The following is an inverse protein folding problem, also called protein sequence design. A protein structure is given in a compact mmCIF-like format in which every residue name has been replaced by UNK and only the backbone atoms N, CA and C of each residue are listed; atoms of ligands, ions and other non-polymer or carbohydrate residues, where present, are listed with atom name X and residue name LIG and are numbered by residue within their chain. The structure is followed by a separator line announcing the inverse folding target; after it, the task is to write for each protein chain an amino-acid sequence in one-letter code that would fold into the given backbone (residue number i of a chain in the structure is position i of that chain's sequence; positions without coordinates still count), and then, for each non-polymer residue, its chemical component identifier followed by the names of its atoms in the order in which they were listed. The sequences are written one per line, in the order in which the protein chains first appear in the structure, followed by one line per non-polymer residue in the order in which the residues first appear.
data_IF_831368131481
#
_entry.id   IF_831368131481
#
_cell.length_a   1.000
_cell.length_b   1.000
_cell.length_c   1.000
_cell.angle_alpha   90.00
_cell.angle_beta   90.00
_cell.angle_gamma   90.00
#
_symmetry.space_group_name_H-M   'P 1'
#
loop_
_entity.id
_entity.type
_entity.pdbx_description
1 polymer ?
#
# COMPACT_ATOMS: atom_id res chain seq x y z
N UNK A 1 -16.49 -4.97 0.68
CA UNK A 1 -15.23 -4.54 0.42
C UNK A 1 -13.86 -4.70 1.60
N UNK A 2 -14.13 -3.91 2.45
CA UNK A 2 -12.47 -3.77 2.84
C UNK A 2 -12.45 -5.04 4.06
N UNK A 3 -13.28 -5.99 4.20
CA UNK A 3 -12.84 -6.98 4.51
C UNK A 3 -11.96 -7.81 3.56
N UNK A 4 -12.40 -7.79 2.05
CA UNK A 4 -11.75 -8.81 1.43
C UNK A 4 -10.50 -7.90 0.88
N UNK A 5 -10.24 -6.67 1.00
CA UNK A 5 -8.93 -5.92 0.76
C UNK A 5 -7.84 -6.12 1.98
N UNK A 6 -8.55 -6.39 3.43
CA UNK A 6 -7.50 -6.97 4.51
C UNK A 6 -7.18 -8.13 4.29
N UNK A 7 -7.66 -9.43 3.79
CA UNK A 7 -7.77 -10.46 3.68
C UNK A 7 -6.27 -10.66 2.38
N UNK A 8 -6.34 -9.99 1.54
CA UNK A 8 -5.56 -9.69 0.08
C UNK A 8 -4.28 -9.05 0.55
N UNK A 9 -4.63 -8.19 1.11
CA UNK A 9 -3.13 -7.46 2.34
C UNK A 9 -3.27 -8.21 3.06
N UNK A 10 -3.26 -9.15 4.12
CA UNK A 10 -2.52 -9.83 5.15
C UNK A 10 -1.07 -9.88 5.06
N UNK A 11 -0.32 -9.48 5.88
CA UNK A 11 0.61 -9.62 6.59
C UNK A 11 1.57 -10.71 6.53
N UNK A 12 0.30 -12.02 6.47
CA UNK A 12 1.25 -13.19 6.98
C UNK A 12 1.03 -14.00 5.86
N UNK A 13 0.37 -13.60 4.95
CA UNK A 13 -0.07 -14.55 3.91
C UNK A 13 0.70 -15.61 2.81
N UNK A 14 2.48 -14.55 2.95
CA UNK A 14 3.51 -15.36 2.56
C UNK A 14 3.39 -14.54 1.06
N UNK A 15 2.71 -13.89 0.72
CA UNK A 15 2.72 -13.52 -0.69
C UNK A 15 4.09 -12.87 -1.22
N UNK A 16 4.54 -13.44 -2.52
CA UNK A 16 5.76 -11.97 -2.89
C UNK A 16 4.53 -10.79 -3.37
N UNK A 17 5.55 -9.75 -4.23
CA UNK A 17 4.97 -8.61 -4.49
C UNK A 17 3.96 -8.21 -5.45
N UNK A 18 4.36 -9.17 -6.67
CA UNK A 18 3.75 -9.59 -8.10
C UNK A 18 2.66 -10.29 -7.54
N UNK A 19 2.89 -11.14 -7.03
CA UNK A 19 1.08 -12.32 -6.79
C UNK A 19 -0.15 -11.36 -6.01
N UNK A 20 0.34 -10.52 -4.95
CA UNK A 20 -0.33 -9.51 -4.38
C UNK A 20 -0.88 -8.41 -4.83
N UNK A 21 -0.14 -7.64 -6.02
CA UNK A 21 -0.21 -6.64 -6.91
C UNK A 21 -1.80 -7.11 -7.51
N UNK A 22 -1.29 -8.68 -8.35
CA UNK A 22 -2.46 -9.10 -9.13
C UNK A 22 -3.45 -9.50 -8.89
N UNK A 23 -3.79 -10.51 -7.31
CA UNK A 23 -4.89 -10.60 -6.38
C UNK A 23 -5.75 -8.94 -6.01
N UNK A 24 -5.02 -8.08 -6.16
CA UNK A 24 -5.98 -6.52 -5.75
C UNK A 24 -6.28 -5.92 -6.78
N UNK A 25 -5.47 -6.47 -8.14
CA UNK A 25 -6.43 -5.86 -9.41
C UNK A 25 -6.97 -6.22 -10.02
N UNK A 26 -7.40 -7.87 -9.88
CA UNK A 26 -8.34 -8.34 -10.52
C UNK A 26 -9.69 -8.47 -9.47
N UNK A 27 -8.96 -8.10 -8.01
CA UNK A 27 -10.70 -7.69 -7.07
C UNK A 27 -11.06 -6.25 -7.03
N UNK A 28 -10.47 -5.39 -7.35
CA UNK A 28 -10.74 -3.98 -7.39
C UNK A 28 -10.99 -3.85 -9.03
N UNK A 29 -10.97 -4.03 -9.73
CA UNK A 29 -11.49 -4.59 -11.55
C UNK A 29 -12.62 -4.93 -11.17
N UNK A 30 -12.80 -6.13 -11.07
CA UNK A 30 -14.08 -6.86 -10.51
C UNK A 30 -15.21 -6.38 -9.56
N UNK A 31 -14.94 -5.42 -8.75
CA UNK A 31 -16.02 -5.08 -7.43
C UNK A 31 -16.32 -3.52 -8.39
N UNK A 32 -15.34 -2.81 -8.88
CA UNK A 32 -15.87 -1.70 -9.95
C UNK A 32 -17.10 -1.94 -10.86
N UNK A 33 -16.25 -2.92 -11.52
CA UNK A 33 -17.11 -3.29 -12.99
C UNK A 33 -19.08 -3.76 -12.17
N UNK A 34 -18.70 -4.03 -11.07
CA UNK A 34 -20.26 -4.12 -10.61
C UNK A 34 -21.06 -2.89 -10.40
N UNK A 35 -19.93 -2.21 -9.40
CA UNK A 35 -21.00 -1.02 -8.17
C UNK A 35 -20.23 0.39 -9.21
N UNK A 36 -20.06 0.39 -10.28
CA UNK A 36 -19.16 1.55 -10.87
C UNK A 36 -20.61 2.50 -10.94
N UNK A 37 -21.66 1.97 -11.49
CA UNK A 37 -22.89 3.14 -11.78
C UNK A 37 -23.44 3.81 -10.23
N UNK A 38 -22.67 3.68 -9.34
CA UNK A 38 -22.64 4.13 -7.78
C UNK A 38 -22.32 5.22 -7.72
N UNK A 39 -22.70 6.59 -7.14
CA UNK A 39 -21.72 7.48 -6.68
C UNK A 39 -21.27 6.86 -5.16
N UNK A 40 -19.45 6.68 -5.66
CA UNK A 40 -18.97 6.35 -4.43
C UNK A 40 -17.45 6.71 -4.40
N UNK A 41 -17.82 8.26 -5.29
CA UNK A 41 -16.04 8.99 -5.29
C UNK A 41 -15.16 8.55 -3.93
N UNK A 42 -16.15 9.55 -2.62
CA UNK A 42 -15.49 9.70 -1.47
C UNK A 42 -15.50 8.73 -1.01
N UNK A 43 -16.05 7.51 -1.00
CA UNK A 43 -15.77 6.14 -0.66
C UNK A 43 -14.59 5.60 -0.79
N UNK A 44 -14.57 5.47 -2.39
CA UNK A 44 -13.65 4.93 -3.15
C UNK A 44 -12.00 5.46 -2.68
N UNK A 45 -12.05 6.89 -2.51
CA UNK A 45 -11.07 7.98 -1.96
C UNK A 45 -10.22 7.45 -0.52
N UNK A 46 -11.69 7.19 0.64
CA UNK A 46 -11.19 6.99 1.69
C UNK A 46 -10.69 5.60 1.97
N UNK A 47 -11.15 4.78 1.00
CA UNK A 47 -11.17 3.14 0.96
C UNK A 47 -9.26 2.97 0.52
N UNK A 48 -8.91 3.55 -0.79
CA UNK A 48 -7.59 3.93 -1.05
C UNK A 48 -6.68 4.19 -0.32
N UNK A 49 -6.97 5.63 0.50
CA UNK A 49 -6.24 6.11 1.53
C UNK A 49 -5.63 4.71 2.15
N UNK A 50 -6.43 4.44 3.10
CA UNK A 50 -6.91 3.17 4.30
C UNK A 50 -5.50 1.92 3.45
N UNK A 51 -6.04 1.31 2.15
CA UNK A 51 -5.76 -0.04 1.30
C UNK A 51 -4.08 0.53 1.17
N UNK A 52 -3.41 1.95 0.67
CA UNK A 52 -2.20 1.98 0.79
C UNK A 52 -1.65 2.14 1.91
N UNK A 53 -1.89 2.64 3.25
CA UNK A 53 -1.68 2.27 4.49
C UNK A 53 -1.36 0.62 4.90
N UNK A 54 -2.24 0.06 4.24
CA UNK A 54 -1.84 -1.60 4.52
C UNK A 54 -1.11 -2.16 3.39
N UNK A 55 -1.02 -1.36 2.41
CA UNK A 55 0.01 -1.76 1.21
C UNK A 55 1.64 -1.55 1.70
N UNK A 56 1.99 0.00 2.40
CA UNK A 56 2.91 0.06 3.15
C UNK A 56 3.49 -0.86 3.93
N UNK A 57 2.41 -1.31 5.15
CA UNK A 57 2.67 -2.61 6.44
C UNK A 57 3.15 -3.81 5.72
N UNK A 58 2.78 -4.06 4.42
CA UNK A 58 3.25 -5.33 3.68
C UNK A 58 4.58 -5.28 3.28
N UNK A 59 5.15 -4.10 3.09
CA UNK A 59 6.18 -3.84 2.27
C UNK A 59 6.97 -3.28 3.44
N UNK A 60 6.74 -2.47 4.62
CA UNK A 60 7.49 -3.09 6.03
C UNK A 60 7.70 -4.21 6.44
N UNK A 61 6.61 -5.10 6.98
CA UNK A 61 6.64 -6.65 7.23
C UNK A 61 7.75 -7.22 6.32
N UNK A 62 7.85 -7.28 4.92
CA UNK A 62 8.70 -7.98 4.06
C UNK A 62 10.16 -7.26 4.36
N UNK A 63 10.39 -5.91 4.48
CA UNK A 63 11.65 -5.90 5.02
C UNK A 63 11.71 -6.47 6.88
N UNK A 64 12.01 -7.81 7.14
CA UNK A 64 11.76 -8.64 7.95
C UNK A 64 13.23 -8.13 8.85
N UNK A 65 14.11 -8.30 8.17
CA UNK A 65 15.62 -7.52 9.21
C UNK A 65 15.97 -6.08 9.42
N UNK A 66 16.16 -5.71 10.44
CA UNK A 66 16.86 -4.00 10.68
C UNK A 66 17.53 -3.88 9.92
N UNK A 67 18.44 -4.13 9.22
CA UNK A 67 19.40 -4.01 8.73
C UNK A 67 19.34 -3.40 6.97
N UNK A 68 18.21 -5.20 6.59
CA UNK A 68 17.33 -4.80 5.48
C UNK A 68 16.62 -3.35 5.33
N UNK A 69 15.86 -3.34 6.45
CA UNK A 69 14.74 -1.79 6.30
C UNK A 69 15.62 -0.89 6.38
N UNK A 70 17.05 -0.89 7.00
CA UNK A 70 18.13 0.43 6.77
C UNK A 70 18.40 1.04 5.67
N UNK A 71 18.52 -0.14 4.91
CA UNK A 71 19.57 -0.32 3.46
C UNK A 71 18.04 0.42 2.89
N UNK A 72 16.96 -0.28 2.86
CA UNK A 72 15.95 0.16 1.68
C UNK A 72 15.18 1.83 2.06
N UNK A 73 15.46 2.21 3.30
CA UNK A 73 14.94 3.12 3.93
C UNK A 73 15.82 4.28 2.92
N UNK A 74 16.86 4.58 3.17
CA UNK A 74 18.45 4.54 2.40
C UNK A 74 18.44 4.80 1.35
N UNK A 75 17.58 3.74 0.15
CA UNK A 75 17.55 3.44 -1.26
C UNK A 75 16.33 4.54 -1.41
N UNK A 76 15.26 4.63 -0.96
CA UNK A 76 14.11 5.71 -0.48
C UNK A 76 14.64 7.07 -0.29
N UNK A 77 16.02 7.25 -0.43
CA UNK A 77 16.27 9.00 -0.12
C UNK A 77 16.44 9.47 1.30
N UNK A 78 16.09 8.21 2.26
CA UNK A 78 16.32 8.65 3.96
C UNK A 78 17.32 8.86 4.32
N UNK A 79 17.95 9.85 4.96
CA UNK A 79 19.00 9.89 5.53
C UNK A 79 19.52 9.11 6.59
N UNK A 80 20.78 8.52 6.25
CA UNK A 80 21.52 7.27 6.83
C UNK A 80 20.81 7.24 8.77
N UNK A 81 21.10 8.52 9.04
CA UNK A 81 20.84 8.37 10.85
C UNK A 81 19.44 7.83 10.98
N UNK A 82 18.47 9.06 10.38
CA UNK A 82 16.87 8.54 10.17
C UNK A 82 16.88 7.46 9.43
N UNK A 83 17.16 6.75 8.74
CA UNK A 83 17.10 5.36 8.23
C UNK A 83 17.41 4.17 9.50
N UNK A 84 18.49 4.57 9.89
CA UNK A 84 18.90 3.89 11.33
C UNK A 84 18.04 3.76 12.27
N UNK A 85 17.61 5.08 13.08
CA UNK A 85 16.57 5.57 13.98
C UNK A 85 15.44 4.58 13.71
N UNK A 86 14.83 4.48 12.65
CA UNK A 86 13.54 4.22 12.01
C UNK A 86 13.63 2.89 11.61
N UNK A 87 14.76 2.18 11.37
CA UNK A 87 14.92 0.96 10.91
C UNK A 87 15.07 0.38 12.05
N UNK A 88 15.28 0.44 13.33
CA UNK A 88 15.25 -0.45 14.56
C UNK A 88 14.23 -0.08 15.44
N UNK A 89 13.11 0.92 15.03
CA UNK A 89 12.29 1.12 15.81
C UNK A 89 11.12 -0.18 15.98
N UNK A 90 10.80 -0.45 17.22
CA UNK A 90 9.90 -0.95 18.17
C UNK A 90 8.62 -0.82 18.02
N UNK A 91 8.04 0.38 17.38
CA UNK A 91 6.66 0.29 16.93
C UNK A 91 6.15 -0.33 16.30
N UNK A 92 4.88 -0.74 16.16
CA UNK A 92 4.13 -2.01 15.33
C UNK A 92 3.63 -1.67 13.98
N UNK A 93 3.48 -2.76 13.76
CA UNK A 93 3.43 -2.65 12.03
C UNK A 93 2.30 -1.39 11.39
N UNK A 94 1.05 -1.64 12.02
CA UNK A 94 0.12 -0.48 11.30
C UNK A 94 0.53 0.95 11.89
N UNK A 95 1.29 1.28 12.68
CA UNK A 95 1.42 2.28 13.68
C UNK A 95 2.93 3.55 12.18
N UNK A 96 3.21 2.25 12.36
CA UNK A 96 4.88 2.83 11.17
C UNK A 96 4.41 2.75 10.28
N UNK A 97 3.20 2.21 9.30
CA UNK A 97 2.57 2.42 7.79
C UNK A 97 2.32 3.50 7.81
N UNK A 98 1.85 4.70 9.05
CA UNK A 98 1.53 5.89 9.06
C UNK A 98 2.37 6.68 9.36
N UNK A 99 3.88 6.68 9.37
CA UNK A 99 4.56 7.81 10.05
C UNK A 99 4.96 8.56 8.51
N UNK A 100 5.45 9.30 9.06
CA UNK A 100 5.97 10.51 8.18
C UNK A 100 7.06 9.68 7.36
N UNK A 101 7.93 9.01 8.11
CA UNK A 101 9.01 8.04 7.40
C UNK A 101 8.69 7.53 6.14
N UNK A 102 7.24 6.83 6.42
CA UNK A 102 7.06 5.47 5.13
C UNK A 102 6.46 6.08 4.37
N UNK A 103 5.66 7.75 4.56
CA UNK A 103 4.89 8.09 3.61
C UNK A 103 5.89 8.94 2.79
N UNK A 104 7.50 9.22 3.35
CA UNK A 104 8.09 10.10 2.63
C UNK A 104 8.75 8.83 2.00
N UNK A 105 9.50 7.32 2.48
CA UNK A 105 10.00 6.58 1.63
C UNK A 105 8.91 6.03 0.69
N UNK A 106 7.67 5.82 0.92
CA UNK A 106 6.92 4.17 0.09
C UNK A 106 5.61 5.42 0.06
N UNK A 107 5.75 6.54 -0.91
CA UNK A 107 4.77 7.66 -1.06
C UNK A 107 4.32 7.15 -2.47
N UNK A 108 2.85 8.30 -2.31
CA UNK A 108 1.70 7.33 -3.50
C UNK A 108 2.27 7.44 -4.14
N UNK A 109 3.29 7.91 -5.39
CA UNK A 109 3.29 8.03 -6.54
C UNK A 109 4.46 6.59 -6.55
N UNK A 110 5.56 6.49 -5.82
CA UNK A 110 6.44 5.05 -6.35
C UNK A 110 5.46 3.95 -5.64
N UNK A 111 4.01 4.20 -5.01
CA UNK A 111 3.34 2.76 -4.89
C UNK A 111 3.01 2.62 -6.28
N UNK A 112 2.39 3.84 -7.08
CA UNK A 112 1.91 4.08 -8.47
C UNK A 112 2.75 3.79 -9.60
N UNK A 113 3.31 4.22 -9.50
CA UNK A 113 4.41 3.72 -10.25
C UNK A 113 5.05 2.11 -9.93
N UNK A 114 5.01 1.74 -9.14
CA UNK A 114 5.45 -0.08 -8.50
C UNK A 114 4.30 -0.26 -9.57
N UNK A 115 3.03 0.17 -9.88
CA UNK A 115 1.84 -1.08 -10.33
C UNK A 115 0.98 -1.27 -9.47
N UNK A 116 0.95 -0.54 -8.47
CA UNK A 116 0.07 -0.94 -7.05
C UNK A 116 -1.36 -0.73 -7.60
N UNK A 117 -2.56 -1.37 -7.64
CA UNK A 117 -3.65 -0.78 -8.05
C UNK A 117 -4.20 0.39 -7.19
N UNK A 118 -5.20 1.44 -7.70
CA UNK A 118 -6.10 2.19 -6.84
C UNK A 118 -7.29 2.30 -7.19
N UNK A 119 -8.08 1.80 -6.35
CA UNK A 119 -9.74 1.84 -6.38
C UNK A 119 -10.48 3.18 -7.04
N UNK A 120 -9.54 4.80 -7.43
CA UNK A 120 -10.26 5.36 -7.67
C UNK A 120 -9.72 5.46 -9.59
N UNK A 121 -8.48 5.17 -9.63
CA UNK A 121 -7.93 4.85 -10.92
C UNK A 121 -8.73 4.39 -11.90
N UNK A 122 -9.33 2.71 -10.99
CA UNK A 122 -9.69 1.80 -11.88
C UNK A 122 -11.18 2.63 -12.08
N UNK A 123 -11.64 3.10 -11.27
CA UNK A 123 -13.37 3.63 -11.34
C UNK A 123 -13.23 4.83 -12.20
N UNK A 124 -12.49 5.66 -12.87
CA UNK A 124 -12.17 6.79 -13.34
C UNK A 124 -11.99 6.08 -14.81
N UNK A 125 -11.38 4.62 -15.04
CA UNK A 125 -11.22 4.10 -16.46
C UNK A 125 -13.08 3.78 -16.64
N UNK A 126 -13.98 3.60 -15.99
CA UNK A 126 -15.47 3.48 -16.35
C UNK A 126 -16.18 4.20 -16.42
N UNK A 127 -16.04 5.75 -15.96
CA UNK A 127 -16.59 6.79 -16.21
C UNK A 127 -15.75 7.60 -17.46
N UNK A 128 -16.36 7.49 -18.70
CA UNK A 128 -16.08 8.14 -19.61
C UNK A 128 -15.79 9.74 -19.93
N UNK A 129 -14.72 10.58 -19.44
CA UNK A 129 -14.84 12.22 -19.91
C UNK A 129 -15.82 12.34 -20.37
#
# INVERSE_FOLDING_TARGET
MKLSLKELTNRSNGWGYVKRKQKLKDYIRGWIGYYHLADMKRFLLDTDEWLRRRIRMCIWKAWKKPKTKVANLIKCGIEKYKACEWGNTRKGYWRIADSPILKVAINNDSLRKAGYPTLMGSYLEWYPK
#
